data_IF_525268397148
#
_entry.id   IF_525268397148
#
_cell.length_a   1.000
_cell.length_b   1.000
_cell.length_c   1.000
_cell.angle_alpha   90.00
_cell.angle_beta   90.00
_cell.angle_gamma   90.00
#
_symmetry.space_group_name_H-M   'P 1'
#
loop_
_entity.id
_entity.type
_entity.pdbx_description
1 polymer ?
#
# COMPACT_ATOMS: atom_id res chain seq x y z
N UNK A 1 -18.39 -8.67 -22.34
CA UNK A 1 -16.74 -8.20 -22.72
C UNK A 1 -15.86 -7.12 -21.92
N UNK A 2 -15.51 -7.42 -20.50
CA UNK A 2 -14.99 -5.70 -19.92
C UNK A 2 -13.79 -5.35 -20.74
N UNK A 3 -14.16 -4.42 -21.27
CA UNK A 3 -12.56 -3.62 -22.01
C UNK A 3 -11.79 -3.29 -20.89
N UNK A 4 -10.78 -4.01 -20.93
CA UNK A 4 -9.57 -3.36 -19.53
C UNK A 4 -9.00 -1.76 -20.06
N UNK A 5 -9.79 -1.05 -18.81
CA UNK A 5 -9.46 0.02 -19.44
C UNK A 5 -7.62 0.32 -19.54
N UNK A 6 -7.48 1.42 -20.17
CA UNK A 6 -5.88 0.94 -20.46
C UNK A 6 -4.96 2.25 -19.51
N UNK A 7 -4.07 1.65 -19.03
CA UNK A 7 -3.54 2.03 -17.22
C UNK A 7 -2.94 3.31 -18.11
N UNK A 8 -2.62 4.65 -17.64
CA UNK A 8 -2.68 5.96 -17.94
C UNK A 8 -1.50 6.01 -16.99
N UNK A 9 -1.96 6.08 -15.87
CA UNK A 9 -1.55 6.41 -14.65
C UNK A 9 -1.41 5.72 -13.46
N UNK A 10 -0.90 6.09 -12.57
CA UNK A 10 -0.49 5.17 -11.51
C UNK A 10 -1.89 5.04 -10.56
N UNK A 11 -3.01 5.73 -10.39
CA UNK A 11 -4.15 5.89 -10.08
C UNK A 11 -5.16 4.89 -10.51
N UNK A 12 -4.61 4.53 -11.81
CA UNK A 12 -5.52 3.29 -12.62
C UNK A 12 -4.96 2.06 -11.65
N UNK A 13 -4.24 2.01 -11.65
CA UNK A 13 -3.32 0.65 -10.83
C UNK A 13 -4.74 -0.24 -9.82
N UNK A 14 -5.19 -0.85 -9.65
CA UNK A 14 -6.19 -1.93 -8.98
C UNK A 14 -5.43 -1.89 -7.22
N UNK A 15 -3.72 -1.97 -7.35
CA UNK A 15 -3.06 -2.09 -5.82
C UNK A 15 -3.40 -0.84 -5.73
N UNK A 16 -3.01 0.52 -6.24
CA UNK A 16 -3.23 1.75 -6.00
C UNK A 16 -4.24 1.87 -5.40
N UNK A 17 -5.86 1.92 -5.87
CA UNK A 17 -7.34 1.96 -5.55
C UNK A 17 -6.88 1.40 -4.48
N UNK A 18 -6.81 -0.08 -4.37
CA UNK A 18 -6.89 -0.39 -2.90
C UNK A 18 -6.20 -0.14 -2.00
N UNK A 19 -4.85 0.48 -2.00
CA UNK A 19 -3.72 0.80 -1.36
C UNK A 19 -4.12 2.11 -0.59
N UNK A 20 -5.01 3.09 -1.79
CA UNK A 20 -6.04 4.27 -0.81
C UNK A 20 -6.73 4.51 -0.39
N UNK A 21 -8.12 3.44 -0.83
CA UNK A 21 -8.93 2.89 0.37
C UNK A 21 -8.92 2.48 1.74
N UNK A 22 -7.47 1.57 1.52
CA UNK A 22 -7.00 0.99 3.22
C UNK A 22 -6.42 2.08 4.05
N UNK A 23 -5.88 3.42 3.35
CA UNK A 23 -4.92 4.01 4.03
C UNK A 23 -5.90 5.16 4.57
N UNK A 24 -7.07 5.34 4.10
CA UNK A 24 -8.05 6.21 3.49
C UNK A 24 -8.79 5.84 5.48
N UNK A 25 -9.17 4.41 5.32
CA UNK A 25 -9.80 3.58 6.18
C UNK A 25 -8.63 3.85 7.70
N UNK A 26 -7.88 3.41 7.44
CA UNK A 26 -6.66 3.68 8.89
C UNK A 26 -6.90 5.28 9.10
N UNK A 27 -6.76 6.18 8.35
CA UNK A 27 -6.96 7.80 8.74
C UNK A 27 -8.30 7.74 9.82
N UNK A 28 -9.05 7.70 9.04
CA UNK A 28 -10.70 7.59 9.70
C UNK A 28 -10.48 6.88 10.95
N UNK A 29 -10.30 5.37 10.79
CA UNK A 29 -9.95 5.02 12.41
C UNK A 29 -9.05 5.61 13.32
N UNK A 30 -8.07 6.09 12.99
CA UNK A 30 -7.24 6.27 13.87
C UNK A 30 -7.57 7.45 14.65
N UNK A 31 -8.73 8.21 13.93
CA UNK A 31 -9.25 9.10 14.44
C UNK A 31 -9.82 9.18 16.23
N UNK A 32 -10.18 7.89 16.81
CA UNK A 32 -10.65 7.54 17.93
C UNK A 32 -9.72 6.78 18.73
N UNK A 33 -8.46 7.27 18.47
CA UNK A 33 -7.40 6.80 19.05
C UNK A 33 -7.02 7.60 20.41
N UNK A 34 -6.71 7.44 21.54
CA UNK A 34 -6.57 7.86 22.30
C UNK A 34 -5.35 9.05 22.02
N UNK A 35 -5.42 10.75 22.56
CA UNK A 35 -4.71 11.27 22.13
C UNK A 35 -3.48 11.52 22.64
N UNK A 36 -2.86 10.87 23.83
CA UNK A 36 -1.31 10.50 24.06
C UNK A 36 -1.02 9.73 23.39
N UNK A 37 -1.33 9.18 22.10
CA UNK A 37 -1.01 8.30 20.98
C UNK A 37 -0.79 8.98 19.91
N UNK A 38 -1.30 10.12 19.54
CA UNK A 38 -1.15 11.02 18.67
C UNK A 38 0.49 10.85 18.04
N UNK A 39 1.36 11.04 18.61
CA UNK A 39 3.07 10.98 18.38
C UNK A 39 3.31 9.48 18.80
N UNK A 40 3.48 8.57 18.54
CA UNK A 40 3.18 6.85 19.01
C UNK A 40 2.63 6.09 17.91
N UNK A 41 1.16 5.24 17.98
CA UNK A 41 0.67 4.56 17.36
C UNK A 41 0.22 4.86 16.25
N UNK A 42 -0.46 6.22 16.41
CA UNK A 42 -1.67 7.17 15.60
C UNK A 42 -0.76 7.34 14.23
N UNK A 43 0.45 8.06 14.71
CA UNK A 43 1.33 8.27 13.42
C UNK A 43 1.89 7.60 12.49
N UNK A 44 2.44 6.26 13.32
CA UNK A 44 3.02 5.30 12.67
C UNK A 44 2.35 4.69 11.60
N UNK A 45 0.99 3.98 12.12
CA UNK A 45 0.31 3.30 11.15
C UNK A 45 -0.32 4.82 9.82
N UNK A 46 -0.85 5.91 10.42
CA UNK A 46 -1.15 6.58 9.31
C UNK A 46 0.23 7.15 8.13
N UNK A 47 1.36 6.61 8.99
CA UNK A 47 3.18 7.29 8.19
C UNK A 47 2.93 5.47 7.21
N UNK A 48 3.16 4.77 7.30
CA UNK A 48 3.39 3.31 7.02
C UNK A 48 1.93 3.39 5.89
N UNK A 49 0.88 3.22 6.31
CA UNK A 49 -0.24 2.98 5.51
C UNK A 49 -0.16 4.12 3.96
N UNK A 50 0.03 5.44 4.37
CA UNK A 50 0.19 6.57 3.02
C UNK A 50 1.47 6.55 2.63
N UNK A 51 2.78 5.86 2.93
CA UNK A 51 3.70 5.05 2.39
C UNK A 51 3.76 4.39 1.49
N UNK A 52 2.76 3.32 1.50
CA UNK A 52 2.22 2.14 0.64
C UNK A 52 1.67 2.98 -1.20
N UNK A 53 0.96 3.91 -0.78
CA UNK A 53 0.50 4.66 -2.19
C UNK A 53 1.44 6.07 -2.58
N UNK A 54 2.56 6.63 -1.79
CA UNK A 54 3.22 7.14 -2.36
C UNK A 54 4.61 6.25 -3.08
N UNK A 55 4.93 4.88 -2.60
CA UNK A 55 6.14 4.27 -3.06
C UNK A 55 5.45 3.47 -4.42
N UNK A 56 3.98 3.22 -4.20
CA UNK A 56 3.33 2.89 -5.78
C UNK A 56 3.12 3.93 -6.97
N UNK A 57 3.43 5.24 -6.31
CA UNK A 57 2.76 6.16 -7.47
C UNK A 57 4.58 6.61 -8.16
N UNK A 58 5.30 6.26 -7.17
CA UNK A 58 6.93 6.47 -7.23
C UNK A 58 7.55 5.52 -8.10
N UNK A 59 7.26 4.36 -7.95
CA UNK A 59 7.62 2.97 -8.92
C UNK A 59 7.02 2.75 -10.04
N UNK A 60 5.49 3.63 -10.21
CA UNK A 60 5.04 3.48 -11.85
C UNK A 60 5.42 4.88 -12.65
N UNK A 61 6.75 5.84 -11.74
CA UNK A 61 7.32 6.90 -12.65
C UNK A 61 8.47 6.18 -12.85
N UNK A 62 9.12 5.20 -11.51
CA UNK A 62 10.58 4.71 -12.48
C UNK A 62 10.73 3.69 -13.06
N UNK A 63 9.16 3.35 -14.00
CA UNK A 63 8.82 2.01 -14.98
C UNK A 63 10.22 1.75 -15.94
N UNK A 64 10.88 3.55 -16.30
CA UNK A 64 11.97 3.08 -17.53
C UNK A 64 13.39 2.31 -16.88
N UNK A 65 13.44 1.97 -15.79
CA UNK A 65 14.71 1.01 -15.00
C UNK A 65 14.53 0.42 -13.74
N UNK A 66 14.15 -0.95 -14.69
CA UNK A 66 13.70 -1.82 -13.73
C UNK A 66 14.01 -1.98 -12.36
N UNK A 67 15.22 -1.91 -12.30
CA UNK A 67 16.23 -2.02 -10.98
C UNK A 67 15.12 -0.46 -9.83
N UNK A 68 14.77 0.34 -9.89
CA UNK A 68 14.70 1.44 -9.35
C UNK A 68 12.98 1.09 -9.14
N UNK A 69 12.74 0.23 -10.36
CA UNK A 69 11.11 0.24 -10.31
C UNK A 69 10.36 -1.03 -9.18
N UNK A 70 11.10 -1.85 -8.95
CA UNK A 70 11.64 -3.00 -7.70
C UNK A 70 11.59 -2.71 -6.65
N UNK A 71 12.81 -1.70 -6.23
CA UNK A 71 12.95 -1.07 -4.93
C UNK A 71 11.66 -0.59 -4.98
N UNK A 72 11.48 0.27 -5.13
CA UNK A 72 9.97 1.08 -4.70
C UNK A 72 8.77 0.44 -4.57
N UNK A 73 8.48 -0.84 -4.99
CA UNK A 73 8.02 -1.89 -4.62
C UNK A 73 7.92 -2.84 -3.73
N UNK A 74 9.40 -2.98 -3.47
CA UNK A 74 9.99 -3.54 -2.17
C UNK A 74 9.77 -2.10 -1.18
N UNK A 75 10.15 -1.18 -0.96
CA UNK A 75 9.78 -0.02 -0.06
C UNK A 75 7.84 -0.14 -0.20
N UNK A 76 6.85 -0.45 -0.74
CA UNK A 76 5.62 -0.47 -0.45
C UNK A 76 5.42 -1.75 -0.29
N UNK A 77 6.12 -2.76 -0.10
CA UNK A 77 5.21 -4.08 0.58
C UNK A 77 5.87 -4.33 1.73
N UNK A 78 7.12 -3.59 2.31
CA UNK A 78 7.59 -3.03 3.61
C UNK A 78 6.57 -2.16 4.53
N UNK A 79 6.22 -1.42 3.72
CA UNK A 79 5.47 -0.47 4.46
C UNK A 79 4.12 -0.90 4.69
N UNK A 80 3.23 -2.09 3.55
CA UNK A 80 2.51 -2.72 3.63
C UNK A 80 2.52 -3.50 4.75
N UNK A 81 3.07 -4.58 5.07
CA UNK A 81 3.88 -5.09 6.27
C UNK A 81 3.74 -4.43 7.21
N UNK A 82 4.55 -3.36 7.81
CA UNK A 82 4.72 -2.46 8.94
C UNK A 82 3.27 -1.99 9.06
N UNK A 83 2.40 -1.64 8.28
CA UNK A 83 0.89 -1.26 8.67
C UNK A 83 -0.12 -2.53 8.71
N UNK A 84 -0.10 -3.46 8.80
CA UNK A 84 -0.27 -4.75 9.38
C UNK A 84 -0.03 -4.90 10.87
N UNK A 85 1.33 -4.30 10.99
CA UNK A 85 1.84 -4.26 12.43
C UNK A 85 1.42 -3.54 13.22
N UNK A 86 1.45 -2.19 13.25
CA UNK A 86 0.81 -1.12 13.88
C UNK A 86 -0.69 -1.47 13.80
N UNK A 87 -1.54 -2.26 12.81
CA UNK A 87 -3.13 -2.39 13.17
C UNK A 87 -3.22 -3.25 14.27
N UNK A 88 -2.04 -4.53 14.35
CA UNK A 88 -2.06 -5.22 15.11
C UNK A 88 -2.14 -5.15 16.66
N UNK A 89 -0.97 -4.27 16.31
CA UNK A 89 -0.70 -3.63 18.28
C UNK A 89 -2.15 -2.69 18.38
N UNK A 90 -2.91 -1.90 17.29
CA UNK A 90 -4.32 -1.27 17.90
C UNK A 90 -5.01 -1.91 18.44
N UNK A 91 -5.44 -3.26 17.87
CA UNK A 91 -6.26 -4.11 18.23
C UNK A 91 -5.49 -4.52 19.88
N UNK A 92 -4.36 -4.96 19.96
CA UNK A 92 -3.84 -5.44 21.52
C UNK A 92 -3.94 -4.28 22.26
N UNK A 93 -3.68 -3.21 22.17
CA UNK A 93 -4.26 -2.08 23.22
C UNK A 93 -5.99 -1.81 23.23
N UNK A 94 -6.73 -2.16 22.73
CA UNK A 94 -8.02 -1.58 22.71
C UNK A 94 -8.41 -0.79 21.84
N UNK A 95 -7.58 -0.24 21.05
CA UNK A 95 -8.29 1.09 20.02
C UNK A 95 -8.82 0.84 18.99
N UNK A 96 -8.62 -0.55 18.28
CA UNK A 96 -9.60 -1.05 17.17
C UNK A 96 -10.23 -2.35 18.03
N UNK A 97 -11.42 -2.83 17.29
CA UNK A 97 -11.95 -4.25 17.86
C UNK A 97 -11.20 -5.40 16.83
N UNK A 98 -10.98 -6.56 17.19
CA UNK A 98 -10.55 -7.53 16.46
C UNK A 98 -11.30 -7.92 15.10
N UNK A 99 -12.59 -7.66 14.66
CA UNK A 99 -13.00 -8.12 13.39
C UNK A 99 -12.67 -6.52 12.99
N UNK A 100 -12.45 -5.23 13.33
CA UNK A 100 -11.79 -4.23 12.44
C UNK A 100 -10.13 -4.91 11.95
N UNK A 101 -9.87 -4.80 12.84
CA UNK A 101 -8.53 -5.73 12.87
C UNK A 101 -7.75 -6.20 11.99
N UNK A 102 -9.03 -7.38 12.11
CA UNK A 102 -8.66 -8.49 10.89
C UNK A 102 -9.29 -7.75 9.26
N UNK A 103 -10.29 -7.03 9.22
CA UNK A 103 -10.53 -6.78 7.94
C UNK A 103 -9.39 -5.87 7.57
N UNK A 104 -8.44 -4.91 8.44
CA UNK A 104 -7.78 -4.22 7.85
C UNK A 104 -6.18 -5.17 7.34
N UNK A 105 -6.10 -6.37 8.10
CA UNK A 105 -5.21 -6.99 7.62
C UNK A 105 -5.58 -7.86 6.48
N UNK A 106 -6.60 -8.18 6.21
CA UNK A 106 -6.96 -8.88 4.86
C UNK A 106 -6.84 -8.11 3.75
N UNK A 107 -7.16 -6.52 3.73
CA UNK A 107 -6.88 -5.34 2.51
C UNK A 107 -6.03 -5.23 2.65
N UNK A 108 -4.80 -5.49 3.08
CA UNK A 108 -3.50 -5.41 3.29
C UNK A 108 -2.59 -6.56 3.00
N UNK A 109 -3.41 -7.47 3.24
CA UNK A 109 -2.72 -8.86 2.54
C UNK A 109 -3.16 -8.82 1.03
N UNK A 110 -4.43 -8.34 0.67
CA UNK A 110 -4.58 -8.12 -0.69
C UNK A 110 -3.65 -7.18 -1.47
N UNK A 111 -3.19 -6.43 -0.59
CA UNK A 111 -2.16 -5.29 -1.35
C UNK A 111 -0.64 -5.91 -1.50
N UNK A 112 -0.48 -6.45 -0.67
CA UNK A 112 1.04 -7.47 -0.32
C UNK A 112 0.96 -8.16 -1.68
N UNK A 113 -0.24 -9.37 -1.58
CA UNK A 113 -0.58 -10.36 -3.06
C UNK A 113 -0.21 -9.83 -4.44
N UNK A 114 -0.80 -8.34 -4.64
CA UNK A 114 -0.78 -7.97 -5.52
C UNK A 114 0.74 -6.92 -6.09
N UNK A 115 1.41 -6.19 -4.95
CA UNK A 115 2.87 -5.81 -4.89
C UNK A 115 3.62 -6.58 -5.57
N UNK A 116 3.61 -8.21 -4.73
CA UNK A 116 4.28 -9.27 -4.98
C UNK A 116 4.23 -10.15 -6.63
N UNK A 117 3.09 -9.74 -6.93
CA UNK A 117 2.52 -10.19 -8.62
C UNK A 117 3.51 -9.12 -9.15
N UNK A 118 3.27 -7.92 -9.02
CA UNK A 118 4.16 -6.91 -9.82
C UNK A 118 5.91 -6.90 -9.73
N UNK A 119 6.28 -7.12 -8.31
CA UNK A 119 7.68 -7.75 -8.15
C UNK A 119 8.30 -9.14 -9.19
N UNK A 120 7.29 -10.21 -9.48
CA UNK A 120 7.65 -11.08 -9.47
C UNK A 120 8.33 -11.30 -11.36
N UNK A 121 6.84 -10.07 -11.83
CA UNK A 121 6.64 -10.52 -12.92
C UNK A 121 6.17 -8.86 -13.70
N UNK A 122 7.56 -8.18 -13.57
CA UNK A 122 7.66 -6.49 -13.78
C UNK A 122 7.33 -6.24 -15.52
N UNK A 123 7.89 -7.01 -16.21
CA UNK A 123 7.68 -6.98 -17.58
C UNK A 123 6.45 -6.34 -18.08
N UNK A 124 5.31 -6.92 -17.94
CA UNK A 124 3.80 -5.92 -18.58
C UNK A 124 4.03 -4.19 -18.04
N UNK A 125 4.75 -3.82 -16.88
CA UNK A 125 4.47 -2.33 -16.81
C UNK A 125 5.89 -1.71 -16.93
N UNK A 126 6.82 -2.58 -17.23
CA UNK A 126 8.04 -1.78 -17.89
C UNK A 126 8.02 -0.85 -18.88
N UNK A 127 8.60 0.45 -18.80
CA UNK A 127 8.98 0.87 -20.07
C UNK A 127 9.97 0.59 -21.15
N UNK A 128 10.07 -0.37 -21.43
CA UNK A 128 11.69 -1.27 -22.69
C UNK A 128 11.00 0.45 -23.59
N UNK A 129 12.90 0.77 -23.62
CA UNK A 129 13.12 1.41 -24.54
C UNK A 129 13.21 0.62 -26.17
N UNK A 130 12.43 1.11 -27.24
CA UNK A 130 12.57 0.30 -28.36
C UNK A 130 13.96 0.59 -28.59
N UNK A 131 14.71 -0.46 -28.58
CA UNK A 131 15.81 -0.53 -29.42
C UNK A 131 15.78 -0.22 -30.69
N UNK A 132 16.16 1.30 -30.92
CA UNK A 132 16.31 1.84 -32.29
C UNK A 132 17.75 0.97 -33.23
#
# INVERSE_FOLDING_TARGET
>A
MSSRSKIESHEDLDVYKLAFKAASRVFELSKTFPREETYSLTDQIRRSSRSVCANIAEAWRKRRYEAAFLSKLNDAEAEAAETQTWSRFAVECGYLSSEVGNELHQLYDQILGKLVRMIIRPQPRLMTKQRG
#
